data_IF_689991584766
#
_entry.id   IF_689991584766
#
_cell.length_a   1.000
_cell.length_b   1.000
_cell.length_c   1.000
_cell.angle_alpha   90.00
_cell.angle_beta   90.00
_cell.angle_gamma   90.00
#
_symmetry.space_group_name_H-M   'P 1'
#
loop_
_entity.id
_entity.type
_entity.pdbx_description
1 polymer ?
#
# COMPACT_ATOMS: atom_id res chain seq x y z
N UNK A 1 21.81 -16.63 16.06
CA UNK A 1 21.35 -16.03 15.11
C UNK A 1 20.21 -16.24 14.62
N UNK A 2 19.64 -14.82 13.97
CA UNK A 2 18.18 -14.59 13.15
C UNK A 2 18.54 -15.64 12.09
N UNK A 3 17.38 -16.30 11.54
CA UNK A 3 17.26 -17.05 9.91
C UNK A 3 16.02 -16.52 9.73
N UNK A 4 16.45 -15.98 8.33
CA UNK A 4 14.86 -15.87 7.71
C UNK A 4 14.90 -16.94 7.14
N UNK A 5 13.20 -17.81 6.15
CA UNK A 5 13.00 -18.28 5.70
C UNK A 5 11.69 -17.41 5.05
N UNK A 6 11.40 -17.55 3.15
CA UNK A 6 10.70 -17.48 2.74
C UNK A 6 10.02 -18.86 2.21
N UNK A 7 8.59 -18.73 2.49
CA UNK A 7 7.62 -19.94 1.67
C UNK A 7 7.01 -19.75 0.59
N UNK A 8 6.49 -19.89 -0.49
CA UNK A 8 5.50 -19.96 -1.32
C UNK A 8 4.49 -20.52 -1.73
N UNK A 9 3.06 -20.00 -1.53
CA UNK A 9 2.07 -21.46 -1.35
C UNK A 9 0.93 -20.46 -2.60
N UNK A 10 0.72 -21.31 -3.31
CA UNK A 10 0.06 -20.85 -4.62
C UNK A 10 -1.02 -21.02 -4.20
N UNK A 11 -2.02 -20.18 -4.59
CA UNK A 11 -3.87 -19.56 -4.47
C UNK A 11 -4.12 -20.16 -5.60
N UNK A 12 -4.72 -20.92 -5.84
CA UNK A 12 -5.65 -21.60 -7.15
C UNK A 12 -6.72 -20.76 -6.51
N UNK A 13 -7.45 -20.87 -7.97
CA UNK A 13 -9.41 -19.83 -8.40
C UNK A 13 -10.33 -21.55 -7.48
N UNK A 14 -9.55 -22.84 -6.77
CA UNK A 14 -10.43 -23.67 -5.84
C UNK A 14 -10.26 -23.32 -4.67
N UNK A 15 -9.06 -22.57 -4.58
CA UNK A 15 -8.62 -22.11 -2.92
C UNK A 15 -9.44 -21.80 -2.20
N UNK A 16 -10.35 -21.69 -0.78
CA UNK A 16 -10.92 -21.49 0.04
C UNK A 16 -10.54 -20.29 0.35
N UNK A 17 -8.99 -19.35 0.41
CA UNK A 17 -8.46 -18.15 0.21
C UNK A 17 -8.16 -16.94 -0.87
N UNK A 18 -9.29 -18.00 -2.04
CA UNK A 18 -8.96 -16.86 -3.52
C UNK A 18 -9.56 -16.10 -3.47
N UNK A 19 -10.63 -15.89 -2.61
CA UNK A 19 -11.94 -15.36 -2.65
C UNK A 19 -11.20 -13.64 -1.63
N UNK A 20 -10.95 -14.55 -0.88
CA UNK A 20 -9.68 -13.12 0.48
C UNK A 20 -8.82 -12.78 -0.69
N UNK A 21 -7.91 -13.57 -1.07
CA UNK A 21 -6.54 -12.79 -1.77
C UNK A 21 -7.03 -11.86 -3.04
N UNK A 22 -8.33 -11.97 -3.57
CA UNK A 22 -9.37 -11.30 -5.31
C UNK A 22 -9.31 -10.19 -4.10
N UNK A 23 -10.12 -9.93 -3.57
CA UNK A 23 -10.86 -8.73 -2.43
C UNK A 23 -9.56 -8.12 -1.88
N UNK A 24 -8.82 -8.33 -1.34
CA UNK A 24 -7.72 -7.58 -0.57
C UNK A 24 -6.82 -6.79 -1.69
N UNK A 25 -6.30 -7.51 -2.46
CA UNK A 25 -5.18 -7.17 -3.71
C UNK A 25 -5.97 -6.40 -4.60
N UNK A 26 -7.24 -6.36 -4.88
CA UNK A 26 -8.12 -5.18 -5.48
C UNK A 26 -7.68 -4.21 -4.15
N UNK A 27 -8.49 -4.37 -3.76
CA UNK A 27 -8.57 -2.99 -2.92
C UNK A 27 -7.72 -2.29 -2.32
N UNK A 28 -6.26 -2.59 -2.09
CA UNK A 28 -5.18 -2.13 -2.32
C UNK A 28 -4.87 -1.50 -3.15
N UNK A 29 -5.18 -1.95 -4.49
CA UNK A 29 -5.05 -1.34 -5.79
C UNK A 29 -5.80 0.38 -6.01
N UNK A 30 -6.99 -0.15 -5.78
CA UNK A 30 -7.97 1.03 -5.40
C UNK A 30 -7.13 2.29 -4.13
N UNK A 31 -6.59 1.47 -3.50
CA UNK A 31 -6.24 2.70 -2.15
C UNK A 31 -5.21 3.27 -2.89
N UNK A 32 -3.92 2.41 -3.28
CA UNK A 32 -3.11 3.06 -3.99
C UNK A 32 -3.39 4.15 -5.21
N UNK A 33 -4.40 4.12 -6.12
CA UNK A 33 -3.99 4.87 -6.99
C UNK A 33 -5.16 6.11 -6.59
N UNK A 34 -5.91 6.28 -5.00
CA UNK A 34 -6.36 7.05 -4.56
C UNK A 34 -5.51 7.86 -3.86
N UNK A 35 -4.47 7.25 -3.50
CA UNK A 35 -2.98 8.25 -2.71
C UNK A 35 -2.62 8.92 -3.84
N UNK A 36 -2.32 8.12 -5.27
CA UNK A 36 -1.55 8.62 -6.30
C UNK A 36 -2.12 10.10 -6.90
N UNK A 37 -3.48 9.76 -7.08
CA UNK A 37 -4.51 10.99 -7.06
C UNK A 37 -3.67 11.98 -6.73
N UNK A 38 -4.30 12.48 -4.98
CA UNK A 38 -3.41 13.33 -4.33
C UNK A 38 -2.52 13.62 -4.42
N UNK A 39 -1.27 12.62 -4.46
CA UNK A 39 0.01 13.45 -4.71
C UNK A 39 0.34 13.91 -5.89
N UNK A 40 -0.35 13.00 -6.88
CA UNK A 40 -0.22 13.88 -8.14
C UNK A 40 -0.95 15.41 -8.46
N UNK A 41 -2.20 15.42 -8.35
CA UNK A 41 -2.90 16.88 -8.24
C UNK A 41 -2.18 17.70 -7.19
N UNK A 42 -1.60 17.33 -5.67
CA UNK A 42 -0.53 18.15 -5.33
C UNK A 42 0.48 18.87 -5.45
N UNK A 43 1.37 17.68 -6.50
CA UNK A 43 2.58 18.56 -7.25
C UNK A 43 1.96 19.24 -8.41
N UNK A 44 1.08 19.30 -8.83
CA UNK A 44 1.01 20.79 -9.74
C UNK A 44 0.11 22.06 -9.29
N UNK A 45 -1.00 21.32 -8.28
CA UNK A 45 -1.71 22.73 -7.92
C UNK A 45 -0.89 23.90 -7.40
N UNK A 46 0.30 23.52 -6.47
CA UNK A 46 0.60 24.57 -5.88
C UNK A 46 1.82 25.22 -7.18
N UNK A 47 2.16 25.11 -8.30
CA UNK A 47 2.83 25.10 -9.24
C UNK A 47 1.55 26.43 -10.16
N UNK A 48 0.81 26.38 -10.00
CA UNK A 48 -0.35 27.11 -10.75
C UNK A 48 -1.10 28.22 -10.25
N UNK A 49 -1.59 28.71 -11.32
CA UNK A 49 -1.84 30.18 -11.14
C UNK A 49 -3.50 29.65 -10.64
N UNK A 50 -4.27 30.23 -9.66
CA UNK A 50 -5.87 29.78 -9.53
C UNK A 50 -6.88 29.55 -10.58
N UNK A 51 -6.55 30.22 -11.20
CA UNK A 51 -7.35 30.06 -12.93
C UNK A 51 -7.15 29.11 -13.49
N UNK A 52 -5.49 28.84 -14.05
CA UNK A 52 -5.18 27.78 -14.73
C UNK A 52 -5.67 26.14 -13.34
N UNK A 53 -6.16 26.21 -12.45
CA UNK A 53 -6.21 25.35 -11.91
C UNK A 53 -7.21 24.27 -12.64
N UNK A 54 -6.96 22.91 -12.65
CA UNK A 54 -7.70 22.02 -13.08
C UNK A 54 -9.21 21.85 -11.96
N UNK A 55 -10.53 21.38 -12.51
CA UNK A 55 -11.33 21.02 -10.85
C UNK A 55 -11.17 19.74 -10.22
N UNK A 56 -9.85 18.87 -10.71
CA UNK A 56 -9.41 17.74 -9.51
C UNK A 56 -8.36 18.68 -8.56
N UNK A 57 -7.75 18.98 -8.78
CA UNK A 57 -6.16 20.35 -8.30
C UNK A 57 -7.24 21.08 -7.46
N UNK A 58 -8.18 21.75 -7.92
CA UNK A 58 -9.11 22.38 -6.93
C UNK A 58 -9.54 21.40 -5.89
N UNK A 59 -10.39 20.10 -5.97
CA UNK A 59 -11.15 19.59 -5.15
C UNK A 59 -9.84 18.92 -4.08
N UNK A 60 -9.11 19.00 -4.72
CA UNK A 60 -7.62 18.14 -3.76
C UNK A 60 -7.09 19.13 -2.60
N UNK A 61 -6.91 20.21 -3.45
CA UNK A 61 -6.16 21.25 -2.63
C UNK A 61 -7.44 21.85 -1.43
N UNK A 62 -8.53 21.75 -1.89
CA UNK A 62 -9.58 21.94 -0.90
C UNK A 62 -9.85 21.06 0.43
N UNK A 63 -9.97 19.70 0.02
CA UNK A 63 -10.00 18.39 0.53
C UNK A 63 -8.60 18.51 2.06
N UNK A 64 -7.81 18.79 1.40
CA UNK A 64 -6.12 18.83 1.93
C UNK A 64 -6.72 20.24 3.20
N UNK A 65 -6.87 21.32 2.90
CA UNK A 65 -7.47 22.99 3.61
C UNK A 65 -8.24 22.34 4.62
N UNK A 66 -9.31 21.70 4.21
CA UNK A 66 -10.36 21.67 5.41
C UNK A 66 -9.80 20.41 6.30
N UNK A 67 -9.25 19.45 5.92
CA UNK A 67 -8.68 18.17 6.53
C UNK A 67 -7.70 18.33 7.70
N UNK A 68 -6.63 19.46 7.34
CA UNK A 68 -5.31 19.85 7.94
C UNK A 68 -5.76 20.19 9.36
N UNK A 69 -6.87 21.20 9.51
CA UNK A 69 -7.54 21.75 11.07
C UNK A 69 -7.97 20.37 11.89
N UNK A 70 -8.27 19.80 11.56
CA UNK A 70 -8.89 18.13 12.07
C UNK A 70 -8.03 17.47 12.45
N UNK A 71 -6.67 17.28 11.85
CA UNK A 71 -5.81 16.15 11.80
C UNK A 71 -5.27 16.39 13.28
N UNK A 72 -4.87 14.94 13.92
CA UNK A 72 -4.24 15.08 15.21
C UNK A 72 -2.93 15.69 15.25
N UNK A 73 -2.43 15.64 13.86
CA UNK A 73 -0.94 16.45 13.89
C UNK A 73 -0.92 17.51 13.14
N UNK A 74 -0.64 18.54 13.52
CA UNK A 74 0.15 19.95 12.65
C UNK A 74 0.86 19.72 11.56
N UNK A 75 0.01 19.76 10.49
CA UNK A 75 0.81 19.95 9.17
C UNK A 75 0.49 21.42 8.14
N UNK A 76 1.61 22.10 7.75
CA UNK A 76 2.00 23.19 6.49
C UNK A 76 0.87 22.80 5.69
N UNK A 77 0.08 24.02 5.08
CA UNK A 77 -0.63 24.29 3.72
C UNK A 77 0.24 24.04 2.58
N UNK A 78 -0.30 22.96 1.69
CA UNK A 78 0.07 23.18 0.48
C UNK A 78 0.88 24.45 -0.27
N UNK A 79 1.94 24.29 -0.66
CA UNK A 79 2.87 25.70 -1.32
C UNK A 79 4.13 24.95 -1.92
N UNK A 80 4.28 25.85 -3.37
CA UNK A 80 5.35 26.04 -3.95
C UNK A 80 6.62 24.71 -3.38
N UNK A 81 6.97 25.15 -2.32
CA UNK A 81 7.61 24.58 -1.07
C UNK A 81 7.26 23.44 -0.36
N UNK A 82 6.20 22.95 0.03
CA UNK A 82 5.66 21.94 0.62
C UNK A 82 4.02 21.36 -0.23
N UNK A 83 4.67 20.26 -0.97
CA UNK A 83 3.30 19.66 -1.43
C UNK A 83 3.80 18.21 -1.69
N UNK A 84 5.04 17.82 -1.27
CA UNK A 84 5.26 16.23 -0.87
C UNK A 84 5.38 15.82 0.69
N UNK A 85 3.90 15.23 1.12
CA UNK A 85 4.35 14.66 2.21
C UNK A 85 4.19 13.65 2.48
N UNK A 86 4.58 12.97 4.03
CA UNK A 86 5.00 11.80 3.91
C UNK A 86 3.91 10.80 4.64
N UNK A 87 3.90 9.60 4.65
CA UNK A 87 3.15 8.34 5.23
C UNK A 87 2.25 8.68 6.36
N UNK A 88 2.21 9.70 7.25
CA UNK A 88 1.69 9.76 8.52
C UNK A 88 0.60 10.68 8.07
N UNK A 89 0.64 11.78 6.70
CA UNK A 89 0.01 12.65 6.44
C UNK A 89 -0.96 12.61 5.38
N UNK A 90 -0.91 11.62 4.64
CA UNK A 90 -1.85 10.58 4.05
C UNK A 90 -2.59 9.63 4.74
N UNK A 91 -2.11 8.93 5.77
CA UNK A 91 -2.87 7.98 6.36
C UNK A 91 -4.17 8.68 7.26
N UNK A 92 -3.52 9.93 7.56
CA UNK A 92 -4.52 10.82 8.52
C UNK A 92 -5.60 11.57 7.83
N UNK A 93 -5.12 11.74 6.09
CA UNK A 93 -5.76 12.70 5.43
C UNK A 93 -7.28 11.59 4.89
N UNK A 94 -6.61 10.57 4.74
CA UNK A 94 -7.70 9.34 4.17
C UNK A 94 -8.57 9.30 5.25
N UNK A 95 -7.98 9.27 6.71
CA UNK A 95 -8.97 8.95 7.83
C UNK A 95 -10.50 9.53 7.83
N UNK A 96 -9.65 11.39 8.15
CA UNK A 96 -10.27 11.97 8.58
C UNK A 96 -11.36 12.62 7.59
N UNK A 97 -10.74 12.41 5.96
CA UNK A 97 -11.89 12.67 5.39
C UNK A 97 -13.06 11.70 4.85
N UNK A 98 -12.92 10.48 5.17
CA UNK A 98 -13.90 9.23 5.18
C UNK A 98 -13.56 8.79 3.98
N UNK A 99 -12.27 8.34 3.71
CA UNK A 99 -12.18 7.94 1.97
C UNK A 99 -12.77 6.68 1.97
N UNK A 100 -13.34 6.40 1.01
CA UNK A 100 -14.16 5.18 0.57
C UNK A 100 -13.38 3.79 0.37
N UNK A 101 -12.07 3.98 -0.15
CA UNK A 101 -10.88 3.20 -0.42
C UNK A 101 -10.53 3.02 0.73
N UNK A 102 -9.85 3.94 2.07
CA UNK A 102 -9.03 3.64 2.88
C UNK A 102 -9.80 2.69 4.07
N UNK A 103 -11.30 3.44 4.26
CA UNK A 103 -12.24 2.62 4.82
C UNK A 103 -13.25 1.43 3.84
N UNK A 104 -12.68 1.03 3.28
CA UNK A 104 -13.30 -0.21 1.90
C UNK A 104 -13.22 -1.83 3.45
N UNK A 105 -15.07 -1.80 3.23
CA UNK A 105 -14.51 -3.48 3.80
C UNK A 105 -14.13 -4.62 2.66
N UNK A 106 -13.42 -5.51 4.11
CA UNK A 106 -12.52 -6.44 3.65
C UNK A 106 -11.03 -5.65 3.50
N UNK A 107 -11.06 -4.44 4.09
CA UNK A 107 -9.44 -4.13 3.27
C UNK A 107 -8.77 -4.50 4.77
N UNK A 108 -7.56 -4.91 5.43
CA UNK A 108 -7.33 -4.92 6.47
C UNK A 108 -6.24 -3.75 6.68
N UNK A 109 -6.70 -2.98 7.98
CA UNK A 109 -5.75 -2.09 8.80
C UNK A 109 -4.32 -1.42 7.75
N UNK A 110 -3.75 -2.75 8.27
CA UNK A 110 -2.46 -2.85 7.89
C UNK A 110 -1.89 -3.00 6.83
N UNK A 111 -2.40 -3.55 5.96
CA UNK A 111 -2.68 -3.49 4.42
C UNK A 111 -2.56 -2.33 3.94
N UNK A 112 -3.53 -1.76 4.22
CA UNK A 112 -4.23 -0.19 3.78
C UNK A 112 -2.33 0.51 4.25
N UNK A 113 -2.04 1.03 5.16
CA UNK A 113 -1.19 1.45 5.98
C UNK A 113 0.28 1.45 5.17
N UNK A 114 0.45 -0.28 4.69
CA UNK A 114 1.29 -0.37 3.75
C UNK A 114 1.05 -0.42 2.56
N UNK A 115 -0.07 -0.30 1.76
CA UNK A 115 0.05 0.66 0.44
C UNK A 115 0.49 2.00 0.35
N UNK A 116 -0.25 2.90 1.67
CA UNK A 116 -0.10 4.27 1.40
C UNK A 116 1.65 4.58 2.05
N UNK A 117 2.53 3.46 2.43
CA UNK A 117 3.60 4.11 2.64
C UNK A 117 4.25 3.18 1.28
N UNK A 118 3.85 2.58 0.66
CA UNK A 118 4.57 2.18 -0.95
C UNK A 118 4.17 2.82 -1.78
N UNK A 119 3.03 4.18 -1.21
CA UNK A 119 2.82 5.23 -2.62
C UNK A 119 3.76 6.08 -2.36
N UNK A 120 4.01 6.22 -0.76
CA UNK A 120 5.02 7.65 -0.68
C UNK A 120 6.59 7.32 -0.66
N UNK A 121 6.83 5.77 -0.84
CA UNK A 121 8.33 5.17 -1.08
C UNK A 121 8.46 5.72 -2.75
N UNK A 122 7.20 5.24 -3.40
CA UNK A 122 7.36 5.07 -4.68
C UNK A 122 7.48 6.81 -5.21
N UNK A 123 7.08 7.94 -4.63
CA UNK A 123 7.29 9.36 -5.02
C UNK A 123 8.69 10.01 -4.58
N UNK A 124 8.81 9.30 -3.49
CA UNK A 124 10.17 9.88 -2.79
C UNK A 124 11.44 9.22 -3.79
N UNK A 125 10.87 7.59 -4.80
CA UNK A 125 11.86 7.26 -4.86
C UNK A 125 12.01 8.06 -6.57
N UNK A 126 11.10 8.74 -7.10
CA UNK A 126 11.21 9.55 -7.89
C UNK A 126 11.77 11.21 -8.03
N UNK A 127 11.74 11.51 -6.84
CA UNK A 127 12.12 12.79 -6.73
C UNK A 127 13.91 12.69 -6.58
N UNK A 128 14.48 11.11 -5.67
CA UNK A 128 15.38 10.87 -6.29
C UNK A 128 16.19 10.94 -7.18
N UNK A 129 15.61 10.04 -7.84
CA UNK A 129 16.20 9.78 -9.35
C UNK A 129 16.44 11.06 -10.31
N UNK A 130 14.97 12.04 -10.00
CA UNK A 130 14.83 13.28 -11.10
C UNK A 130 16.04 14.11 -10.58
N UNK A 131 16.39 14.36 -8.99
CA UNK A 131 17.71 14.55 -8.57
C UNK A 131 19.05 13.94 -9.10
N UNK A 132 19.03 12.94 -9.17
CA UNK A 132 20.24 12.01 -9.69
C UNK A 132 19.96 12.51 -11.36
N UNK A 133 19.08 12.52 -12.02
CA UNK A 133 19.32 12.88 -13.72
C UNK A 133 19.45 14.49 -14.09
N UNK A 134 18.70 14.88 -13.01
CA UNK A 134 19.80 16.70 -13.33
C UNK A 134 21.00 16.47 -13.17
N UNK A 135 22.03 15.82 -12.62
CA UNK A 135 23.44 15.57 -12.31
C UNK A 135 24.29 15.15 -13.30
N UNK A 136 23.27 13.84 -14.16
CA UNK A 136 23.44 13.10 -14.85
C UNK A 136 22.96 12.30 -15.66
N UNK A 137 22.97 13.08 -16.58
CA UNK A 137 21.48 12.45 -17.32
C UNK A 137 21.91 11.19 -18.22
N UNK A 138 23.30 10.99 -18.79
CA UNK A 138 23.69 10.13 -19.12
C UNK A 138 23.92 9.04 -19.04
N UNK A 139 23.88 8.61 -17.49
CA UNK A 139 23.19 7.24 -16.53
C UNK A 139 21.77 7.42 -16.36
N UNK A 140 21.27 7.95 -17.52
CA UNK A 140 19.58 7.24 -17.66
C UNK A 140 19.19 6.71 -18.84
N UNK A 141 18.37 6.07 -19.52
CA UNK A 141 17.80 5.94 -20.32
C UNK A 141 16.55 6.54 -20.86
N UNK A 142 16.42 7.22 -20.25
CA UNK A 142 15.06 8.67 -20.36
C UNK A 142 14.87 9.42 -19.01
N UNK A 143 14.19 10.28 -18.67
CA UNK A 143 13.58 11.10 -17.90
C UNK A 143 12.53 10.29 -16.68
N UNK A 144 13.33 10.32 -15.71
CA UNK A 144 12.58 9.61 -14.43
C UNK A 144 11.23 10.20 -14.60
N UNK A 145 9.95 9.33 -14.59
CA UNK A 145 8.33 9.72 -14.25
C UNK A 145 7.86 9.72 -13.23
N UNK A 146 7.15 10.46 -13.23
CA UNK A 146 5.97 10.37 -11.46
C UNK A 146 5.73 8.80 -11.94
N UNK A 147 5.28 7.97 -10.52
CA UNK A 147 4.12 7.20 -10.70
C UNK A 147 3.14 7.09 -11.04
N UNK A 148 2.62 5.99 -11.92
CA UNK A 148 1.55 5.96 -12.71
C UNK A 148 0.64 5.54 -11.38
N UNK A 149 -1.05 5.94 -12.44
CA UNK A 149 -2.16 4.91 -11.74
C UNK A 149 -2.23 3.68 -12.16
N UNK A 150 -2.53 2.65 -11.34
CA UNK A 150 -2.74 0.94 -11.61
C UNK A 150 -4.03 1.55 -13.19
N UNK A 151 -4.35 -0.01 -13.69
CA UNK A 151 -5.23 0.24 -14.27
C UNK A 151 -6.80 -0.43 -13.26
N UNK A 152 -7.68 0.30 -13.59
CA UNK A 152 -9.04 0.33 -12.75
C UNK A 152 -9.22 -1.41 -12.99
N UNK A 153 -9.81 -1.82 -11.76
CA UNK A 153 -10.18 -3.46 -11.71
C UNK A 153 -8.98 -4.35 -11.29
N UNK A 154 -7.37 -3.65 -11.41
CA UNK A 154 -6.47 -4.40 -11.52
C UNK A 154 -6.08 -4.74 -9.49
N UNK A 155 -5.37 -5.70 -9.61
CA UNK A 155 -4.65 -6.01 -8.41
C UNK A 155 -3.56 -5.84 -8.09
N UNK A 156 -2.97 -5.51 -6.89
CA UNK A 156 -1.34 -5.15 -6.47
C UNK A 156 -0.86 -5.86 -5.38
N UNK A 157 -0.01 -6.10 -5.17
CA UNK A 157 0.29 -6.81 -3.83
C UNK A 157 0.21 -6.29 -2.40
N UNK A 158 -0.81 -7.12 -1.75
CA UNK A 158 -0.82 -6.82 -0.43
C UNK A 158 0.04 -7.36 0.73
N UNK A 159 0.10 -6.46 1.83
CA UNK A 159 1.31 -6.81 2.55
C UNK A 159 0.36 -6.87 4.19
N UNK A 160 0.75 -7.85 4.92
CA UNK A 160 0.11 -8.28 5.75
C UNK A 160 1.40 -8.23 7.04
N UNK A 161 1.40 -7.36 8.24
CA UNK A 161 2.49 -7.44 8.86
C UNK A 161 2.23 -8.60 9.89
N UNK A 162 3.20 -8.96 10.55
CA UNK A 162 3.15 -9.50 12.11
C UNK A 162 2.19 -9.56 12.64
N UNK A 163 1.46 -8.04 12.73
CA UNK A 163 0.67 -7.61 13.84
C UNK A 163 -0.59 -8.78 13.69
N UNK A 164 -0.76 -8.54 12.22
CA UNK A 164 -2.30 -9.05 12.00
C UNK A 164 -2.37 -10.59 11.52
N UNK A 165 -1.21 -11.20 10.50
CA UNK A 165 -0.46 -12.06 10.12
C UNK A 165 -0.12 -13.71 11.17
N UNK A 166 -0.94 -14.33 11.85
CA UNK A 166 -0.74 -15.46 12.89
C UNK A 166 -0.62 -16.82 12.58
N UNK A 167 0.90 -17.44 12.82
CA UNK A 167 1.04 -18.90 12.49
C UNK A 167 0.40 -19.38 14.20
N UNK A 168 -0.76 -20.19 13.71
CA UNK A 168 -1.27 -21.14 14.99
C UNK A 168 -0.74 -22.58 14.90
N UNK A 169 -0.33 -23.32 15.82
CA UNK A 169 0.45 -24.86 15.68
C UNK A 169 -1.48 -25.17 15.85
N UNK A 170 -1.61 -26.44 14.74
CA UNK A 170 -2.18 -27.53 14.38
C UNK A 170 -1.77 -28.68 15.09
N UNK A 171 -0.68 -29.33 15.33
CA UNK A 171 -0.18 -30.43 16.00
C UNK A 171 1.22 -29.83 16.42
N UNK A 172 1.48 -29.97 17.70
CA UNK A 172 2.47 -29.58 18.77
C UNK A 172 3.38 -30.70 18.42
N UNK A 173 3.03 -32.22 18.03
CA UNK A 173 4.43 -33.08 18.13
C UNK A 173 4.98 -33.00 16.85
N UNK A 174 4.02 -32.88 16.01
CA UNK A 174 4.71 -33.06 14.45
C UNK A 174 4.88 -31.29 13.80
N UNK A 175 5.19 -30.34 14.66
CA UNK A 175 5.32 -29.02 14.34
C UNK A 175 4.33 -28.83 13.03
N UNK A 176 3.09 -28.94 13.12
CA UNK A 176 2.30 -28.68 12.22
C UNK A 176 2.01 -27.52 12.33
N UNK A 177 1.81 -26.17 11.69
CA UNK A 177 1.29 -24.89 11.50
C UNK A 177 -0.05 -24.32 10.37
N UNK A 178 -0.62 -23.50 10.80
CA UNK A 178 -1.68 -23.10 9.21
C UNK A 178 -1.22 -21.28 10.02
N UNK A 179 -1.38 -20.68 8.59
CA UNK A 179 -0.91 -19.41 8.84
C UNK A 179 -2.90 -18.60 8.95
N UNK A 180 -3.21 -17.98 9.55
CA UNK A 180 -4.53 -17.46 10.09
C UNK A 180 -4.20 -15.53 9.40
N UNK A 181 -4.75 -15.19 8.39
CA UNK A 181 -5.23 -13.88 8.09
C UNK A 181 -6.48 -13.42 8.73
N UNK A 182 -6.17 -11.52 8.64
CA UNK A 182 -7.10 -10.46 9.05
C UNK A 182 -8.42 -11.16 8.50
N UNK A 183 -9.68 -11.02 9.11
CA UNK A 183 -11.11 -10.88 8.30
C UNK A 183 -11.50 -12.22 7.20
N UNK A 184 -10.76 -12.87 7.28
CA UNK A 184 -11.23 -14.27 7.06
C UNK A 184 -11.64 -15.40 8.01
N UNK A 185 -12.19 -16.23 8.04
CA UNK A 185 -11.82 -17.56 8.46
C UNK A 185 -11.24 -18.36 8.71
N UNK A 186 -11.15 -18.78 7.08
CA UNK A 186 -10.19 -19.63 6.25
C UNK A 186 -8.70 -19.41 6.79
N UNK A 187 -7.77 -20.51 6.66
CA UNK A 187 -6.50 -20.34 7.15
C UNK A 187 -5.57 -21.17 5.77
N UNK A 188 -4.19 -20.60 5.74
CA UNK A 188 -3.13 -21.55 4.99
C UNK A 188 -2.74 -22.53 5.65
N UNK A 189 -2.64 -23.79 5.27
CA UNK A 189 -1.69 -24.76 5.62
C UNK A 189 -0.73 -24.75 5.35
N UNK A 190 0.94 -24.51 6.22
CA UNK A 190 2.22 -23.79 5.70
C UNK A 190 3.01 -25.08 6.62
N UNK A 191 2.45 -26.23 6.79
CA UNK A 191 3.15 -27.60 7.08
C UNK A 191 4.16 -27.59 8.38
N UNK A 192 5.39 -27.64 8.17
CA UNK A 192 5.90 -28.37 9.43
C UNK A 192 7.05 -26.92 9.61
N UNK A 193 6.81 -26.07 10.68
CA UNK A 193 7.50 -25.18 10.95
C UNK A 193 8.59 -24.99 12.33
N UNK A 194 9.73 -24.61 12.44
CA UNK A 194 10.17 -24.87 13.31
C UNK A 194 10.03 -24.10 14.67
N UNK A 195 9.85 -24.58 16.10
CA UNK A 195 8.92 -24.65 17.15
C UNK A 195 9.74 -22.72 17.09
N UNK A 196 8.70 -21.82 17.52
CA UNK A 196 8.99 -20.63 17.86
C UNK A 196 9.15 -19.58 16.79
N UNK A 197 9.27 -20.24 15.45
CA UNK A 197 9.06 -19.59 14.51
C UNK A 197 8.20 -18.48 14.46
N UNK A 198 8.08 -17.03 13.86
CA UNK A 198 7.25 -16.07 14.35
C UNK A 198 7.25 -15.21 12.85
N UNK A 199 6.20 -14.83 12.32
CA UNK A 199 5.76 -14.26 10.92
C UNK A 199 6.17 -12.92 11.09
N UNK A 200 7.59 -12.15 9.77
CA UNK A 200 7.42 -11.00 10.06
C UNK A 200 6.80 -9.87 9.36
N UNK A 201 6.52 -11.00 7.73
CA UNK A 201 5.05 -10.24 6.64
C UNK A 201 4.77 -11.26 6.17
N UNK A 202 3.58 -11.10 5.66
CA UNK A 202 3.20 -12.15 4.41
C UNK A 202 2.45 -11.58 3.44
N UNK A 203 3.05 -11.81 2.15
CA UNK A 203 2.97 -10.61 1.14
C UNK A 203 1.86 -11.50 0.10
N UNK A 204 0.66 -11.31 -0.60
CA UNK A 204 0.20 -12.03 -1.67
C UNK A 204 -0.27 -11.04 -2.73
N UNK A 205 0.35 -11.82 -3.47
CA UNK A 205 0.79 -11.44 -5.24
C UNK A 205 -0.18 -11.84 -6.18
N UNK A 206 -0.99 -10.93 -7.15
CA UNK A 206 -1.68 -11.11 -8.26
C UNK A 206 -0.22 -12.27 -9.30
N UNK A 207 -0.71 -13.23 -9.83
CA UNK A 207 -0.03 -14.11 -10.25
C UNK A 207 -0.76 -14.90 -11.90
N UNK A 208 -0.81 -14.41 -12.69
CA UNK A 208 -1.71 -14.74 -13.85
C UNK A 208 -3.64 -15.58 -13.33
N UNK A 209 -4.44 -14.48 -13.16
CA UNK A 209 -5.62 -14.95 -12.57
C UNK A 209 -5.48 -16.08 -11.72
N UNK A 210 -4.20 -16.41 -10.72
CA UNK A 210 -4.20 -16.49 -9.48
C UNK A 210 -3.08 -15.58 -8.11
N UNK A 211 -3.12 -16.73 -6.90
CA UNK A 211 -2.04 -15.75 -5.93
C UNK A 211 -0.91 -16.46 -5.74
N UNK A 212 -0.04 -15.68 -5.01
CA UNK A 212 1.08 -16.40 -4.97
C UNK A 212 1.30 -15.74 -3.36
N UNK A 213 0.85 -16.52 -2.06
CA UNK A 213 1.46 -16.46 -0.73
C UNK A 213 2.40 -16.36 -0.59
N UNK A 214 3.38 -15.37 -0.19
CA UNK A 214 5.04 -15.20 0.67
C UNK A 214 4.58 -15.50 2.03
N UNK A 215 5.64 -16.28 2.58
CA UNK A 215 5.90 -16.27 3.87
C UNK A 215 6.78 -16.20 4.41
#
# INVERSE_FOLDING_TARGET
MLVYRNRQFRISKKHPLYGYCDTVTALCCNLENAVRFRQRQLLTVVKKAPADRSENENFILAEVMDAIPVMSKHYQVPSENRYAYGYEFYNSLLKVTGNPDYHAEGLPRQSAQQSIKKCVRDLNSYFASMKAYKKDKSAFTGVPKIPGYHRKGGHVTAIITNQDAVLKSTDRNNLRYQLKLPLTKDTLAVGNISDGAKVKEVKITPDNGTYVIYL
#
